data_IF_711214308066
#
_entry.id   IF_711214308066
#
_cell.length_a   1.000
_cell.length_b   1.000
_cell.length_c   1.000
_cell.angle_alpha   90.00
_cell.angle_beta   90.00
_cell.angle_gamma   90.00
#
_symmetry.space_group_name_H-M   'P 1'
#
loop_
_entity.id
_entity.type
_entity.pdbx_description
1 polymer ?
#
# COMPACT_ATOMS: atom_id res chain seq x y z
N UNK A 1 8.86 -4.97 -10.72
CA UNK A 1 8.32 -4.83 -9.56
C UNK A 1 8.82 -5.88 -7.81
N UNK A 2 9.01 -5.07 -7.22
CA UNK A 2 9.36 -5.62 -5.85
C UNK A 2 8.73 -5.97 -5.22
N UNK A 3 7.33 -5.99 -4.94
CA UNK A 3 6.19 -7.19 -4.53
C UNK A 3 5.91 -8.05 -5.51
N UNK A 4 4.43 -9.24 -5.35
CA UNK A 4 4.13 -9.89 -5.71
C UNK A 4 2.81 -9.41 -5.84
N UNK A 5 1.82 -10.13 -6.73
CA UNK A 5 0.69 -10.53 -6.79
C UNK A 5 0.08 -11.74 -6.28
N UNK A 6 -1.43 -11.47 -6.08
CA UNK A 6 -1.95 -12.78 -6.00
C UNK A 6 -2.29 -13.77 -7.51
N UNK A 7 -2.72 -14.90 -7.70
CA UNK A 7 -2.94 -15.25 -8.72
C UNK A 7 -4.31 -15.03 -9.64
N UNK A 8 -5.04 -14.11 -9.00
CA UNK A 8 -6.20 -13.58 -9.27
C UNK A 8 -6.04 -12.56 -9.76
N UNK A 9 -4.92 -11.65 -9.26
CA UNK A 9 -4.23 -10.58 -9.44
C UNK A 9 -4.68 -9.17 -9.02
N UNK A 10 -5.92 -9.37 -7.88
CA UNK A 10 -6.90 -8.71 -7.03
C UNK A 10 -5.86 -7.90 -5.72
N UNK A 11 -4.94 -9.03 -5.29
CA UNK A 11 -4.15 -8.03 -4.15
C UNK A 11 -2.52 -8.24 -4.53
N UNK A 12 -2.06 -7.27 -4.83
CA UNK A 12 -0.59 -7.04 -4.02
C UNK A 12 -0.15 -7.02 -2.95
N UNK A 13 0.84 -7.89 -2.69
CA UNK A 13 1.66 -7.69 -1.54
C UNK A 13 3.12 -7.40 -1.63
N UNK A 14 3.53 -6.82 -0.72
CA UNK A 14 5.08 -6.11 -0.44
C UNK A 14 5.45 -6.94 0.84
N UNK A 15 6.64 -7.39 1.03
CA UNK A 15 7.10 -7.95 2.27
C UNK A 15 8.13 -7.15 2.49
N UNK A 16 8.92 -6.46 3.51
CA UNK A 16 10.04 -6.16 4.09
C UNK A 16 10.56 -6.43 5.66
N UNK A 17 11.79 -6.87 5.53
CA UNK A 17 12.41 -7.23 6.95
C UNK A 17 12.50 -5.34 7.66
N UNK A 18 12.35 -4.63 6.96
CA UNK A 18 12.46 -2.80 7.49
C UNK A 18 11.14 -2.62 8.71
N UNK A 19 9.91 -3.66 7.97
CA UNK A 19 8.63 -3.76 8.69
C UNK A 19 8.83 -3.85 10.22
N UNK A 20 9.28 -4.52 10.61
CA UNK A 20 10.04 -4.51 12.55
C UNK A 20 10.68 -4.07 12.57
N UNK A 21 12.00 -3.49 12.35
CA UNK A 21 12.78 -2.67 12.66
C UNK A 21 12.61 -0.95 12.85
N UNK A 22 12.16 -1.16 13.83
CA UNK A 22 11.75 0.28 14.22
C UNK A 22 10.87 0.94 13.49
N UNK A 23 9.66 -0.06 13.29
CA UNK A 23 7.87 0.46 13.50
C UNK A 23 8.10 1.81 13.38
N UNK A 24 8.24 2.83 12.65
CA UNK A 24 8.38 3.51 11.87
C UNK A 24 7.61 5.58 12.93
N UNK A 25 6.90 4.84 13.96
CA UNK A 25 5.75 5.53 14.89
C UNK A 25 4.60 5.35 14.09
N UNK A 26 4.24 4.92 13.25
CA UNK A 26 3.18 5.02 12.42
C UNK A 26 2.38 3.78 12.53
N UNK A 27 0.89 4.31 13.04
CA UNK A 27 0.03 3.75 13.20
C UNK A 27 -0.87 3.28 11.64
N UNK A 28 -1.57 2.43 11.99
CA UNK A 28 -2.18 1.65 10.44
C UNK A 28 -2.90 2.61 9.82
N UNK A 29 -3.57 3.45 10.83
CA UNK A 29 -3.88 4.87 10.09
C UNK A 29 -3.57 5.65 9.17
N UNK A 30 -2.03 6.41 10.00
CA UNK A 30 -1.14 6.93 9.34
C UNK A 30 -0.70 6.43 7.77
N UNK A 31 -0.52 4.77 8.48
CA UNK A 31 0.26 4.75 6.57
C UNK A 31 -0.81 4.61 5.58
N UNK A 32 -2.32 4.11 6.03
CA UNK A 32 -3.44 4.09 5.15
C UNK A 32 -3.65 5.54 4.61
N UNK A 33 -3.88 6.43 5.44
CA UNK A 33 -3.35 7.97 5.07
C UNK A 33 -1.99 8.69 3.83
N UNK A 34 -1.24 8.02 4.32
CA UNK A 34 -0.05 8.25 3.38
C UNK A 34 -0.19 7.98 1.87
N UNK A 35 -0.72 6.20 2.38
CA UNK A 35 -0.50 5.65 0.83
C UNK A 35 -1.29 6.88 0.04
N UNK A 36 -2.52 6.49 0.71
CA UNK A 36 -3.53 7.03 -0.48
C UNK A 36 -3.47 8.47 -0.96
N UNK A 37 -2.43 9.56 -0.07
CA UNK A 37 -2.27 10.78 -0.34
C UNK A 37 -1.01 10.92 -2.12
N UNK A 38 -0.37 9.66 -1.40
CA UNK A 38 0.90 9.35 -2.70
C UNK A 38 0.38 8.90 -3.78
N UNK A 39 -0.91 7.72 -3.48
CA UNK A 39 -1.30 7.02 -4.71
C UNK A 39 -2.07 7.84 -5.52
N UNK A 40 -2.62 8.86 -5.22
CA UNK A 40 -3.54 9.74 -6.16
C UNK A 40 -2.98 10.90 -6.08
N UNK A 41 -1.72 11.09 -5.51
CA UNK A 41 -1.20 12.50 -5.73
C UNK A 41 -1.69 13.92 -5.57
N UNK A 42 -2.37 13.54 -4.05
CA UNK A 42 -3.78 14.58 -3.70
C UNK A 42 -3.41 14.58 -2.34
N UNK A 43 -3.16 15.92 -1.83
CA UNK A 43 -3.04 15.86 0.02
C UNK A 43 -4.16 15.47 0.50
N UNK A 44 -5.41 15.90 -0.09
CA UNK A 44 -6.86 16.14 0.43
C UNK A 44 -7.66 14.66 0.59
N UNK A 45 -6.51 13.61 -0.06
CA UNK A 45 -6.78 12.16 -0.23
C UNK A 45 -7.68 11.61 1.20
N UNK A 46 -8.95 11.39 1.33
CA UNK A 46 -9.09 10.04 2.54
C UNK A 46 -9.00 9.08 2.25
N UNK A 47 -8.29 8.15 2.98
CA UNK A 47 -8.36 6.25 2.76
C UNK A 47 -9.97 5.94 3.04
N UNK A 48 -10.51 6.20 3.78
CA UNK A 48 -11.98 6.04 4.13
C UNK A 48 -12.73 5.84 2.35
N UNK A 49 -12.77 6.81 1.62
CA UNK A 49 -13.30 7.47 0.37
C UNK A 49 -13.00 6.92 -0.54
N UNK A 50 -11.63 6.17 -0.78
CA UNK A 50 -10.92 5.78 -2.00
C UNK A 50 -11.37 4.42 -1.79
N UNK A 51 -11.26 3.52 -3.26
CA UNK A 51 -11.42 2.32 -3.70
C UNK A 51 -10.19 1.81 -3.01
N UNK A 52 -9.43 1.91 -2.65
CA UNK A 52 -7.87 1.10 -2.21
C UNK A 52 -8.43 0.34 -0.46
N UNK A 53 -8.21 -0.49 -0.52
CA UNK A 53 -7.87 -1.23 0.93
C UNK A 53 -6.19 -1.77 0.87
N UNK A 54 -5.42 -1.12 2.69
CA UNK A 54 -4.36 -1.66 2.84
C UNK A 54 -4.48 -1.99 3.93
N UNK A 55 -3.84 -3.50 3.95
CA UNK A 55 -3.75 -3.72 5.35
C UNK A 55 -2.33 -3.96 5.52
N UNK A 56 -1.78 -4.42 7.17
CA UNK A 56 -0.64 -4.63 7.59
C UNK A 56 -0.30 -6.11 8.28
N UNK A 57 -0.02 -6.78 7.98
CA UNK A 57 0.07 -8.13 8.85
C UNK A 57 1.71 -8.12 9.57
N UNK A 58 2.01 -7.95 10.25
CA UNK A 58 4.21 -8.18 10.66
C UNK A 58 4.83 -7.22 9.42
N UNK A 59 5.28 -8.19 8.85
CA UNK A 59 6.08 -7.80 7.54
C UNK A 59 5.30 -7.80 6.44
N UNK A 60 4.14 -7.90 5.90
CA UNK A 60 3.57 -7.28 4.65
C UNK A 60 2.46 -6.78 4.83
N UNK A 61 2.99 -6.32 3.96
CA UNK A 61 1.81 -5.15 3.03
C UNK A 61 0.85 -5.78 2.54
N UNK A 62 -0.71 -5.76 2.35
CA UNK A 62 -1.75 -6.53 1.01
C UNK A 62 -2.37 -4.75 0.95
N UNK A 63 -2.35 -4.95 -0.28
CA UNK A 63 -3.13 -3.68 -0.91
C UNK A 63 -4.26 -4.47 -1.95
N UNK A 64 -5.71 -3.92 -2.31
CA UNK A 64 -6.62 -4.19 -3.17
C UNK A 64 -7.40 -3.24 -3.45
N UNK A 65 -8.40 -3.29 -4.76
CA UNK A 65 -9.01 -2.41 -4.55
C UNK A 65 -10.56 -2.97 -3.61
N UNK A 66 -11.30 -1.93 -2.88
CA UNK A 66 -12.54 -2.44 -2.10
C UNK A 66 -13.53 -2.62 -3.17
N UNK A 67 -13.99 -2.49 -4.61
CA UNK A 67 -14.64 -2.74 -5.49
C UNK A 67 -14.56 -4.48 -6.28
N UNK A 68 -13.16 -4.99 -5.41
CA UNK A 68 -12.75 -6.18 -5.66
C UNK A 68 -12.30 -6.54 -7.16
N UNK A 69 -11.97 -5.26 -7.91
CA UNK A 69 -11.65 -6.16 -9.41
C UNK A 69 -10.62 -6.25 -9.40
N UNK A 70 -9.83 -6.77 -10.31
CA UNK A 70 -7.91 -6.74 -11.03
C UNK A 70 -7.45 -5.36 -10.38
N UNK A 71 -6.29 -5.43 -10.28
CA UNK A 71 -4.99 -4.67 -10.35
C UNK A 71 -4.69 -4.46 -11.73
N UNK A 72 -5.06 -3.56 -12.28
CA UNK A 72 -4.20 -3.08 -13.42
C UNK A 72 -2.56 -3.18 -13.44
N UNK A 73 -1.84 -2.99 -14.71
CA UNK A 73 -0.14 -2.78 -14.69
C UNK A 73 0.11 -1.42 -14.51
N UNK A 74 -0.90 -0.48 -14.37
CA UNK A 74 -0.11 1.02 -14.32
C UNK A 74 -0.38 1.15 -12.37
N UNK A 75 -1.58 0.52 -12.24
CA UNK A 75 -2.28 0.52 -10.54
C UNK A 75 -1.13 -0.06 -9.90
N UNK A 76 -0.80 -1.11 -10.43
CA UNK A 76 0.74 -1.99 -9.46
C UNK A 76 2.06 -1.35 -9.91
N UNK A 77 2.24 -0.69 -10.66
CA UNK A 77 3.46 -0.29 -10.78
C UNK A 77 3.59 0.77 -9.95
N UNK A 78 2.24 1.81 -10.03
CA UNK A 78 1.94 2.99 -8.77
C UNK A 78 2.48 2.50 -7.56
N UNK A 79 1.51 1.43 -7.03
CA UNK A 79 1.68 0.75 -5.61
C UNK A 79 3.02 -0.20 -5.20
N UNK A 80 3.74 -0.24 -6.19
CA UNK A 80 4.86 -1.13 -6.25
C UNK A 80 6.21 0.20 -5.94
N UNK A 81 5.58 1.32 -6.68
CA UNK A 81 6.64 2.69 -6.20
C UNK A 81 6.27 2.68 -4.74
N UNK A 82 5.10 3.29 -4.39
CA UNK A 82 4.71 4.26 -3.03
C UNK A 82 4.59 3.44 -2.24
N UNK A 83 4.65 2.19 -1.89
CA UNK A 83 4.95 1.02 -0.96
C UNK A 83 6.18 1.29 -0.05
N UNK A 84 7.27 1.17 -0.85
CA UNK A 84 7.78 1.19 -0.29
C UNK A 84 8.80 2.74 0.57
N UNK A 85 8.24 3.50 -0.48
CA UNK A 85 8.70 4.90 -0.27
C UNK A 85 8.21 5.97 1.00
N UNK A 86 7.40 5.36 1.46
CA UNK A 86 6.74 5.54 2.68
C UNK A 86 7.10 5.08 3.89
N UNK A 87 8.04 3.97 3.75
CA UNK A 87 8.83 3.33 5.05
C UNK A 87 10.00 3.59 4.60
N UNK A 88 10.86 4.25 3.39
CA UNK A 88 12.05 4.47 3.14
C UNK A 88 12.48 5.84 3.79
N UNK A 89 11.27 6.64 3.61
CA UNK A 89 11.04 8.04 4.29
C UNK A 89 10.82 8.40 5.78
N UNK A 90 9.94 7.68 6.56
CA UNK A 90 9.70 7.72 7.85
C UNK A 90 10.23 6.73 8.56
#
# INVERSE_FOLDING_TARGET
MRGTISSDRRVYHFESPFFLQGENGLTISQLRALFIKNLLNNPRAKYVTENYALEKDHRRISIWRKDGKTLSEEELLKIDTIVPQIFETH
#
